data_IF_880425151910
#
_entry.id   IF_880425151910
#
_cell.length_a   1.000
_cell.length_b   1.000
_cell.length_c   1.000
_cell.angle_alpha   90.00
_cell.angle_beta   90.00
_cell.angle_gamma   90.00
#
_symmetry.space_group_name_H-M   'P 1'
#
loop_
_entity.id
_entity.type
_entity.pdbx_description
1 polymer ?
#
# COMPACT_ATOMS: atom_id res chain seq x y z
N UNK A 1 9.04 12.17 11.44
CA UNK A 1 7.67 12.38 11.39
C UNK A 1 7.61 10.74 10.80
N UNK A 2 7.46 10.16 10.07
CA UNK A 2 7.26 8.94 9.82
C UNK A 2 7.45 8.12 10.64
N UNK A 3 8.73 7.96 11.56
CA UNK A 3 9.11 6.57 12.36
C UNK A 3 8.34 6.77 13.50
N UNK A 4 7.24 7.93 14.02
CA UNK A 4 6.53 8.32 15.04
C UNK A 4 5.00 7.84 14.79
N UNK A 5 5.01 8.09 13.59
CA UNK A 5 3.42 8.05 13.27
C UNK A 5 3.45 6.48 12.67
N UNK A 6 4.15 5.47 12.38
CA UNK A 6 3.85 4.04 12.28
C UNK A 6 4.05 3.21 14.07
N UNK A 7 4.66 4.20 14.44
CA UNK A 7 5.07 3.85 16.34
C UNK A 7 3.22 3.54 16.55
N UNK A 8 2.91 4.69 16.28
CA UNK A 8 1.71 5.10 16.92
C UNK A 8 0.49 3.95 16.27
N UNK A 9 0.60 4.06 14.97
CA UNK A 9 0.10 2.48 14.47
C UNK A 9 0.23 1.12 15.25
N UNK A 10 1.18 1.10 15.55
CA UNK A 10 1.86 -0.31 16.48
C UNK A 10 1.56 -0.20 17.55
N UNK A 11 1.14 0.86 18.22
CA UNK A 11 0.05 1.18 19.40
C UNK A 11 1.69 1.78 20.40
N UNK A 12 2.94 2.20 20.13
CA UNK A 12 3.69 3.08 21.34
C UNK A 12 2.82 4.31 21.00
N UNK A 13 2.23 4.75 21.51
CA UNK A 13 1.42 5.75 21.61
C UNK A 13 2.00 7.40 23.12
N UNK A 14 2.43 6.39 23.77
CA UNK A 14 2.87 7.18 24.99
C UNK A 14 4.30 7.73 25.03
N UNK A 15 4.87 8.68 25.51
CA UNK A 15 6.03 9.73 25.46
C UNK A 15 6.90 9.05 26.67
N UNK A 16 7.79 8.66 26.68
CA UNK A 16 9.01 8.01 27.68
C UNK A 16 8.86 8.26 29.27
N UNK A 17 8.63 9.93 29.32
CA UNK A 17 8.38 10.52 30.52
C UNK A 17 6.90 9.97 31.35
N UNK A 18 6.20 9.28 30.26
CA UNK A 18 4.87 9.14 30.90
C UNK A 18 4.82 7.75 31.09
N UNK A 19 5.55 6.85 30.47
CA UNK A 19 5.93 5.67 30.59
C UNK A 19 6.65 5.50 32.35
N UNK A 20 7.75 6.07 32.19
CA UNK A 20 8.47 6.53 33.45
C UNK A 20 7.93 6.79 34.70
N UNK A 21 6.94 7.82 34.69
CA UNK A 21 5.59 7.82 35.62
C UNK A 21 4.98 7.14 36.21
N UNK A 22 3.97 6.42 35.43
CA UNK A 22 3.46 5.08 35.51
C UNK A 22 4.29 4.27 36.15
N UNK A 23 5.23 3.58 36.04
CA UNK A 23 5.81 2.82 36.14
C UNK A 23 6.82 2.81 37.79
N UNK A 24 6.71 4.07 38.05
CA UNK A 24 7.27 4.83 39.68
C UNK A 24 6.06 4.70 40.39
N UNK A 25 5.07 4.62 40.03
CA UNK A 25 3.72 4.69 40.82
C UNK A 25 3.25 3.15 40.88
N UNK A 26 3.66 2.84 40.20
CA UNK A 26 3.23 1.02 40.27
C UNK A 26 2.16 0.79 39.27
N UNK A 27 1.99 1.71 38.43
CA UNK A 27 0.37 1.64 37.75
C UNK A 27 1.06 1.15 36.05
N UNK A 28 -0.25 0.50 35.70
CA UNK A 28 -0.05 -0.03 34.24
C UNK A 28 -0.02 0.86 33.25
N UNK A 29 0.63 0.37 32.37
CA UNK A 29 0.42 1.04 30.68
C UNK A 29 0.00 0.62 29.81
N UNK A 30 -1.55 1.67 30.32
CA UNK A 30 -2.80 1.05 29.40
C UNK A 30 -2.79 1.85 28.31
N UNK A 31 -3.28 1.84 27.02
CA UNK A 31 -2.83 2.43 26.05
C UNK A 31 -4.47 1.99 24.83
N UNK A 32 -5.20 2.75 24.64
CA UNK A 32 -6.79 2.66 24.02
C UNK A 32 -6.29 3.31 22.42
N UNK A 33 -5.74 2.06 21.53
CA UNK A 33 -5.14 2.70 20.31
C UNK A 33 -6.26 2.91 19.32
N UNK A 34 -6.98 4.09 19.35
CA UNK A 34 -8.01 4.48 18.02
C UNK A 34 -7.21 4.45 16.61
N UNK A 35 -6.09 4.29 16.80
CA UNK A 35 -5.55 5.02 15.26
C UNK A 35 -5.22 3.96 14.30
N UNK A 36 -5.12 2.65 15.44
CA UNK A 36 -5.23 1.21 14.26
C UNK A 36 -6.08 0.69 13.60
N UNK A 37 -7.23 0.77 14.39
CA UNK A 37 -8.75 0.20 13.53
C UNK A 37 -9.26 1.26 12.66
N UNK A 38 -8.91 2.76 13.05
CA UNK A 38 -9.40 3.38 11.78
C UNK A 38 -8.64 3.48 10.83
N UNK A 39 -7.14 3.44 10.58
CA UNK A 39 -6.26 2.98 9.26
C UNK A 39 -6.75 1.53 8.77
N UNK A 40 -6.81 0.44 9.82
CA UNK A 40 -7.20 -1.04 8.86
C UNK A 40 -8.82 -0.66 8.03
N UNK A 41 -9.46 0.56 8.94
CA UNK A 41 -11.12 0.62 7.89
C UNK A 41 -10.67 0.61 6.92
N UNK A 42 -10.13 2.03 7.13
CA UNK A 42 -9.60 2.64 5.29
C UNK A 42 -8.63 1.45 4.42
N UNK A 43 -7.68 0.93 5.27
CA UNK A 43 -7.17 -0.21 4.20
C UNK A 43 -7.98 -1.13 3.71
N UNK A 44 -9.24 -1.53 4.68
CA UNK A 44 -10.36 -2.81 4.21
C UNK A 44 -10.81 -2.14 3.11
N UNK A 45 -11.40 -0.51 3.37
CA UNK A 45 -12.13 0.21 1.82
C UNK A 45 -11.53 0.14 0.55
N UNK A 46 -10.46 0.37 0.59
CA UNK A 46 -9.48 0.69 -0.48
C UNK A 46 -9.34 -0.68 -0.87
N UNK A 47 -9.42 -1.49 -0.27
CA UNK A 47 -8.96 -3.63 -0.72
C UNK A 47 -10.28 -3.68 -1.16
N UNK A 48 -11.59 -3.50 -0.92
CA UNK A 48 -12.87 -3.70 -1.18
C UNK A 48 -13.27 -2.81 -2.59
N UNK A 49 -12.76 -1.59 -3.00
CA UNK A 49 -13.25 -0.67 -4.00
C UNK A 49 -12.22 -0.61 -4.79
N UNK A 50 -11.07 -1.98 -4.67
CA UNK A 50 -9.71 -1.24 -5.34
C UNK A 50 -10.58 -1.61 -7.31
N UNK A 51 -9.85 -0.89 -8.02
CA UNK A 51 -10.32 -1.43 -9.71
C UNK A 51 -8.46 -1.62 -10.05
N UNK A 52 -8.45 -2.09 -11.40
CA UNK A 52 -7.48 -2.12 -11.95
C UNK A 52 -7.27 -1.12 -12.96
N UNK A 53 -5.66 -1.09 -13.23
CA UNK A 53 -5.73 0.01 -14.45
C UNK A 53 -5.95 -0.42 -15.49
N UNK A 54 -6.91 0.44 -16.30
CA UNK A 54 -6.62 -0.01 -18.06
C UNK A 54 -5.70 1.22 -18.69
N UNK A 55 -5.38 0.69 -19.83
CA UNK A 55 -4.40 1.27 -20.84
C UNK A 55 -5.84 2.49 -21.97
N UNK A 56 -5.67 3.46 -21.90
CA UNK A 56 -6.13 4.00 -22.92
C UNK A 56 -5.48 4.50 -23.72
N UNK A 57 -5.88 4.75 -25.00
CA UNK A 57 -5.70 5.58 -26.14
C UNK A 57 -6.41 6.68 -25.74
N UNK A 58 -5.09 7.56 -26.43
CA UNK A 58 -5.39 9.06 -25.84
C UNK A 58 -6.28 10.01 -26.98
N UNK A 59 -6.10 9.52 -28.54
CA UNK A 59 -6.85 9.60 -29.25
C UNK A 59 -8.12 8.74 -29.42
N UNK A 60 -9.06 9.22 -29.79
CA UNK A 60 -10.09 8.50 -30.36
C UNK A 60 -10.53 7.98 -31.93
N UNK A 61 -9.04 7.03 -32.07
CA UNK A 61 -8.90 6.87 -33.69
C UNK A 61 -9.10 5.56 -33.67
N UNK A 62 -10.01 4.26 -33.94
CA UNK A 62 -10.65 3.04 -34.29
C UNK A 62 -9.57 2.36 -33.72
N UNK A 63 -8.44 2.38 -34.62
CA UNK A 63 -7.05 1.63 -34.73
C UNK A 63 -6.45 1.58 -33.59
N UNK A 64 -6.30 2.61 -32.62
CA UNK A 64 -5.83 2.96 -31.53
C UNK A 64 -6.34 2.25 -30.41
N UNK A 65 -7.53 2.58 -30.46
CA UNK A 65 -8.18 1.68 -29.40
C UNK A 65 -8.51 0.24 -29.50
N UNK A 66 -8.36 -0.20 -31.38
CA UNK A 66 -8.25 -1.61 -30.83
C UNK A 66 -7.10 -2.10 -30.38
N UNK A 67 -5.59 -1.46 -30.62
CA UNK A 67 -4.40 -1.55 -29.63
C UNK A 67 -4.84 -1.16 -28.16
N UNK A 68 -5.20 -0.76 -27.85
CA UNK A 68 -5.47 -0.05 -26.34
C UNK A 68 -5.65 -1.60 -25.98
N UNK A 69 -6.64 -2.13 -26.42
CA UNK A 69 -7.83 -3.57 -26.19
C UNK A 69 -6.78 -4.35 -26.23
N UNK A 70 -5.73 -4.48 -27.22
CA UNK A 70 -4.51 -6.17 -27.61
C UNK A 70 -3.37 -5.75 -26.30
N UNK A 71 -3.38 -4.56 -26.32
CA UNK A 71 -2.09 -3.78 -24.50
C UNK A 71 -2.58 -4.16 -23.40
N UNK A 72 -4.30 -4.07 -23.11
CA UNK A 72 -4.51 -4.38 -22.02
C UNK A 72 -4.51 -5.69 -21.53
N UNK A 73 -4.92 -6.65 -22.51
CA UNK A 73 -4.53 -8.42 -22.31
C UNK A 73 -2.97 -8.75 -21.69
N UNK A 74 -2.27 -8.24 -22.57
CA UNK A 74 -0.89 -8.27 -22.02
C UNK A 74 -0.28 -7.33 -20.46
N UNK A 75 -1.02 -6.45 -20.43
CA UNK A 75 -0.98 -5.60 -19.62
C UNK A 75 -1.66 -6.37 -17.76
N UNK A 76 -2.96 -6.65 -18.15
CA UNK A 76 -3.32 -7.04 -17.15
C UNK A 76 -3.12 -8.36 -16.55
N UNK A 77 -2.16 -9.37 -17.82
CA UNK A 77 -1.50 -10.40 -17.18
C UNK A 77 -0.16 -10.08 -16.34
N UNK A 78 0.73 -9.02 -17.06
CA UNK A 78 1.85 -8.42 -16.56
C UNK A 78 1.51 -8.22 -15.11
N UNK A 79 0.26 -7.25 -14.72
CA UNK A 79 0.00 -6.39 -13.34
C UNK A 79 0.00 -7.88 -12.07
N UNK A 80 -1.21 -9.01 -12.85
CA UNK A 80 -1.34 -10.23 -11.96
C UNK A 80 0.25 -10.74 -11.54
N UNK A 81 0.48 -11.33 -12.54
CA UNK A 81 1.98 -11.99 -12.12
C UNK A 81 3.32 -11.50 -11.77
N UNK A 82 3.03 -9.82 -12.02
CA UNK A 82 3.84 -8.80 -11.22
C UNK A 82 3.64 -8.66 -10.04
N UNK A 83 2.76 -9.31 -9.06
CA UNK A 83 1.42 -8.60 -8.11
C UNK A 83 1.54 -7.38 -7.99
N UNK A 84 0.99 -6.40 -8.57
CA UNK A 84 0.93 -5.06 -8.91
C UNK A 84 -0.45 -4.35 -8.02
N UNK A 85 -1.35 -5.22 -7.45
CA UNK A 85 -2.33 -5.16 -6.34
C UNK A 85 -1.60 -4.98 -4.91
N UNK A 86 -0.73 -6.49 -4.84
CA UNK A 86 -0.36 -6.27 -3.64
C UNK A 86 0.99 -4.94 -3.33
N UNK A 87 1.49 -4.39 -3.75
CA UNK A 87 2.40 -3.75 -3.76
C UNK A 87 1.78 -2.37 -4.33
N UNK A 88 0.90 -2.37 -5.03
CA UNK A 88 0.06 -0.99 -4.70
C UNK A 88 -0.74 -0.71 -3.17
N UNK A 89 -1.34 -1.91 -2.78
CA UNK A 89 -1.79 -1.68 -1.23
C UNK A 89 -1.08 -1.51 -0.03
N UNK A 90 0.27 -1.83 -0.35
CA UNK A 90 1.51 -1.85 0.57
C UNK A 90 1.56 -0.20 0.41
N UNK A 91 2.41 0.52 -0.46
CA UNK A 91 2.24 1.37 -0.76
C UNK A 91 0.73 2.84 0.15
N UNK A 92 0.44 2.05 -0.15
CA UNK A 92 -1.43 2.99 0.13
C UNK A 92 -0.88 3.17 1.66
N UNK A 93 -0.65 1.79 2.38
CA UNK A 93 -0.68 1.54 3.47
C UNK A 93 0.55 2.56 4.17
N UNK A 94 2.10 2.57 3.59
CA UNK A 94 2.61 3.37 3.84
C UNK A 94 2.88 5.04 4.04
N UNK A 95 1.52 5.23 2.73
CA UNK A 95 0.88 6.62 2.49
C UNK A 95 -0.10 6.97 3.80
N UNK A 96 -1.25 6.19 4.07
CA UNK A 96 -1.74 6.11 5.03
C UNK A 96 -1.74 6.71 6.47
N UNK A 97 -0.10 5.76 6.80
CA UNK A 97 0.19 5.59 7.82
C UNK A 97 1.59 6.90 7.98
N UNK A 98 2.29 7.16 7.76
CA UNK A 98 3.41 7.96 6.95
C UNK A 98 3.45 9.57 6.39
N UNK A 99 2.43 9.48 5.15
CA UNK A 99 2.09 10.35 4.67
C UNK A 99 3.10 10.22 2.87
N UNK A 100 3.48 8.78 2.52
CA UNK A 100 4.59 8.44 1.49
C UNK A 100 3.97 7.14 1.39
N UNK A 101 3.84 6.14 0.11
CA UNK A 101 4.60 5.43 -0.17
C UNK A 101 5.30 5.21 -2.03
N UNK A 102 5.51 4.00 -1.94
CA UNK A 102 6.03 4.03 -3.32
C UNK A 102 6.10 2.29 -4.36
N UNK A 103 5.60 2.33 -5.54
CA UNK A 103 5.73 0.81 -5.91
C UNK A 103 6.92 1.24 -6.95
N UNK A 104 7.69 0.13 -6.61
CA UNK A 104 8.81 -0.35 -7.52
C UNK A 104 8.40 -1.18 -8.69
N UNK A 105 8.43 -1.00 -10.25
CA UNK A 105 8.38 -1.86 -11.60
C UNK A 105 9.78 -2.24 -12.01
N UNK A 106 10.05 -3.25 -12.09
CA UNK A 106 11.60 -3.80 -12.23
C UNK A 106 11.06 -5.04 -13.61
N UNK A 107 12.19 -5.36 -14.49
CA UNK A 107 12.47 -6.49 -15.02
C UNK A 107 13.19 -7.79 -14.28
N UNK A 108 12.28 -8.52 -14.51
CA UNK A 108 12.83 -9.81 -13.37
C UNK A 108 14.18 -10.83 -14.48
N UNK A 109 14.87 -10.48 -13.10
CA UNK A 109 16.44 -11.29 -13.92
C UNK A 109 16.11 -12.93 -13.76
N UNK A 110 15.08 -13.43 -13.45
CA UNK A 110 15.05 -14.85 -13.73
C UNK A 110 14.03 -14.79 -15.14
N UNK A 111 14.51 -15.45 -16.36
CA UNK A 111 14.34 -15.88 -17.25
C UNK A 111 13.10 -16.29 -17.55
N UNK A 112 12.64 -17.22 -16.48
CA UNK A 112 11.97 -18.24 -16.53
C UNK A 112 10.40 -18.27 -15.59
N UNK A 113 10.43 -16.85 -15.12
CA UNK A 113 9.37 -16.34 -14.36
C UNK A 113 8.58 -15.17 -14.64
N UNK A 114 7.59 -14.37 -14.52
CA UNK A 114 6.99 -13.06 -14.62
C UNK A 114 8.10 -12.03 -15.15
N UNK A 115 8.11 -11.82 -16.67
CA UNK A 115 8.50 -10.63 -17.33
C UNK A 115 9.10 -8.93 -16.23
N UNK A 116 8.28 -9.12 -15.64
CA UNK A 116 8.29 -8.19 -14.58
C UNK A 116 7.61 -8.52 -12.65
N UNK A 117 8.12 -8.01 -11.85
CA UNK A 117 8.18 -7.23 -10.91
C UNK A 117 7.77 -6.71 -10.14
N UNK A 118 6.96 -6.63 -9.30
CA UNK A 118 6.31 -5.17 -8.90
C UNK A 118 6.14 -5.22 -7.06
N UNK A 119 7.00 -4.22 -6.43
CA UNK A 119 7.04 -4.47 -5.16
C UNK A 119 6.79 -2.93 -4.15
#
# INVERSE_FOLDING_TARGET
>A
AAKVATAYYDGDQLDPRVKDKLKQRGQPTTIHNLIAPTIDGVLGMEAKTRTDLLVCADDPDEQMELMAEAVNAEFADAARLGRLDKARSEAYGSQIKAGVGFVEAYRNPNPFGPKYKIK
#
